data_IF_101866939565
#
_entry.id   IF_101866939565
#
_cell.length_a   1.000
_cell.length_b   1.000
_cell.length_c   1.000
_cell.angle_alpha   90.00
_cell.angle_beta   90.00
_cell.angle_gamma   90.00
#
_symmetry.space_group_name_H-M   'P 1'
#
loop_
_entity.id
_entity.type
_entity.pdbx_description
1 polymer ?
#
# COMPACT_ATOMS: atom_id res chain seq x y z
N UNK A 1 -30.50 -6.63 0.22
CA UNK A 1 -28.89 -6.33 -0.44
C UNK A 1 -28.28 -5.61 -0.22
N UNK A 2 -26.93 -5.89 0.64
CA UNK A 2 -26.05 -4.74 0.77
C UNK A 2 -25.19 -4.49 -0.95
N UNK A 3 -25.45 -3.22 -1.07
CA UNK A 3 -24.78 -2.64 -1.81
C UNK A 3 -23.33 -2.96 -2.02
N UNK A 4 -22.71 -3.68 -3.03
CA UNK A 4 -21.42 -4.15 -3.41
C UNK A 4 -20.90 -2.85 -4.15
N UNK A 5 -19.76 -1.79 -3.16
CA UNK A 5 -19.31 -0.63 -3.44
C UNK A 5 -18.45 -0.68 -4.40
N UNK A 6 -18.43 -2.59 -5.07
CA UNK A 6 -17.41 -2.57 -6.49
C UNK A 6 -18.12 -1.36 -7.49
N UNK A 7 -19.79 -1.42 -7.57
CA UNK A 7 -20.47 -1.19 -8.75
C UNK A 7 -20.16 0.62 -8.66
N UNK A 8 -19.79 1.05 -7.24
CA UNK A 8 -19.95 2.75 -7.23
C UNK A 8 -18.97 3.35 -8.45
N UNK A 9 -17.72 2.27 -8.72
CA UNK A 9 -17.09 2.84 -9.37
C UNK A 9 -17.16 2.94 -11.14
N UNK A 10 -18.79 2.06 -11.55
CA UNK A 10 -19.28 2.12 -12.49
C UNK A 10 -20.23 3.94 -12.30
N UNK A 11 -20.76 4.26 -11.36
CA UNK A 11 -21.69 5.15 -11.18
C UNK A 11 -21.06 6.94 -11.98
N UNK A 12 -20.94 7.09 -13.10
CA UNK A 12 -20.82 8.01 -14.18
C UNK A 12 -21.61 9.17 -13.86
N UNK A 13 -21.16 10.37 -13.47
CA UNK A 13 -22.21 11.47 -13.19
C UNK A 13 -22.97 11.86 -14.60
N UNK A 14 -23.99 12.13 -14.23
CA UNK A 14 -24.80 12.45 -15.56
C UNK A 14 -25.41 11.40 -15.93
N UNK A 15 -25.30 10.06 -15.72
CA UNK A 15 -25.64 8.60 -16.62
C UNK A 15 -26.81 7.88 -15.54
N UNK A 16 -28.17 7.48 -15.97
CA UNK A 16 -28.93 6.57 -15.30
C UNK A 16 -28.44 5.45 -15.03
N UNK A 17 -27.11 5.21 -16.13
CA UNK A 17 -26.84 3.79 -15.98
C UNK A 17 -25.58 3.29 -15.77
N UNK A 18 -25.06 2.45 -15.00
CA UNK A 18 -23.51 1.89 -14.54
C UNK A 18 -22.94 1.96 -16.01
N UNK A 19 -21.82 2.72 -15.93
CA UNK A 19 -20.88 2.48 -17.20
C UNK A 19 -19.31 2.94 -17.17
N UNK A 20 -18.58 2.46 -18.14
CA UNK A 20 -16.74 2.62 -17.56
C UNK A 20 -16.25 4.15 -17.95
N UNK A 21 -15.74 5.15 -17.14
CA UNK A 21 -15.53 6.01 -17.40
C UNK A 21 -14.32 5.89 -17.76
N UNK A 22 -13.83 6.53 -19.22
CA UNK A 22 -12.65 6.41 -20.10
C UNK A 22 -11.88 7.48 -19.18
N UNK A 23 -10.45 6.90 -18.37
CA UNK A 23 -9.61 7.59 -17.73
C UNK A 23 -8.98 8.74 -18.36
N UNK A 24 -8.96 8.36 -19.79
CA UNK A 24 -8.39 9.85 -20.32
C UNK A 24 -9.41 11.30 -20.12
N UNK A 25 -10.51 10.89 -19.84
CA UNK A 25 -11.45 12.14 -19.62
C UNK A 25 -12.04 12.75 -18.42
N UNK A 26 -10.76 12.18 -17.45
CA UNK A 26 -10.24 12.67 -15.94
C UNK A 26 -9.31 13.28 -16.07
N UNK A 27 -9.39 14.53 -15.02
CA UNK A 27 -8.34 15.60 -14.97
C UNK A 27 -7.18 14.82 -14.97
N UNK A 28 -5.97 14.91 -15.68
CA UNK A 28 -4.57 14.21 -15.20
C UNK A 28 -3.35 15.39 -14.19
N UNK A 29 -2.32 15.06 -13.69
CA UNK A 29 -1.42 15.68 -13.21
C UNK A 29 -0.64 16.30 -14.59
N UNK A 30 -0.11 17.92 -13.91
CA UNK A 30 0.27 18.85 -15.04
C UNK A 30 1.59 17.27 -15.20
N UNK A 31 2.14 16.92 -14.50
CA UNK A 31 3.42 16.27 -15.17
C UNK A 31 3.18 15.01 -16.21
N UNK A 32 1.61 14.55 -16.40
CA UNK A 32 1.00 13.62 -17.21
C UNK A 32 2.00 13.76 -18.92
N UNK A 33 0.87 15.53 -19.32
CA UNK A 33 0.89 16.04 -20.28
C UNK A 33 2.24 16.92 -20.53
N UNK A 34 3.10 17.36 -19.64
CA UNK A 34 4.33 17.87 -19.60
C UNK A 34 5.19 17.04 -20.62
N UNK A 35 5.79 17.92 -21.70
CA UNK A 35 7.08 17.35 -22.57
C UNK A 35 8.27 16.60 -21.24
N UNK A 36 8.46 15.56 -21.53
CA UNK A 36 9.90 15.05 -20.60
C UNK A 36 11.11 15.75 -21.66
N UNK A 37 11.89 15.86 -20.33
CA UNK A 37 13.48 15.95 -21.01
C UNK A 37 14.05 15.40 -21.98
N UNK A 38 14.78 15.99 -23.06
CA UNK A 38 15.21 14.99 -23.82
C UNK A 38 15.98 13.81 -23.66
N UNK A 39 15.98 12.57 -23.94
CA UNK A 39 16.22 11.58 -23.88
C UNK A 39 15.48 10.70 -23.27
N UNK A 40 14.23 10.90 -22.73
CA UNK A 40 13.15 10.33 -21.71
C UNK A 40 11.86 9.65 -22.69
N UNK A 41 11.43 8.92 -22.53
CA UNK A 41 10.23 8.17 -22.90
C UNK A 41 9.04 7.89 -21.98
N UNK A 42 8.04 8.51 -22.00
CA UNK A 42 6.49 8.42 -21.65
C UNK A 42 5.72 7.13 -22.29
N UNK A 43 4.98 6.52 -21.30
CA UNK A 43 4.36 5.48 -21.64
C UNK A 43 2.61 5.90 -20.90
N UNK A 44 1.85 6.06 -21.19
CA UNK A 44 0.08 5.93 -21.05
C UNK A 44 -0.16 4.82 -20.65
N UNK A 45 -0.66 4.31 -19.47
CA UNK A 45 -1.09 2.78 -19.55
C UNK A 45 -2.15 3.21 -18.10
N UNK A 46 -2.64 3.74 -18.07
CA UNK A 46 -3.90 3.69 -17.49
C UNK A 46 -4.17 2.72 -16.20
N UNK A 47 -3.98 3.08 -14.78
CA UNK A 47 -3.79 4.22 -14.12
C UNK A 47 -2.58 4.95 -14.21
N UNK A 48 -1.56 4.49 -14.77
CA UNK A 48 -0.05 4.75 -14.78
C UNK A 48 0.03 5.80 -15.65
N UNK A 49 1.45 6.40 -15.51
CA UNK A 49 2.39 6.94 -16.52
C UNK A 49 3.47 6.75 -16.03
N UNK A 50 4.38 5.78 -17.01
CA UNK A 50 6.00 5.49 -16.89
C UNK A 50 6.79 6.56 -17.63
N UNK A 51 7.28 6.68 -16.98
CA UNK A 51 8.99 7.75 -17.34
C UNK A 51 10.17 6.60 -17.30
N UNK A 52 10.41 6.80 -18.27
CA UNK A 52 12.23 6.25 -18.71
C UNK A 52 12.86 6.90 -19.67
N UNK A 53 14.24 6.96 -18.96
CA UNK A 53 15.26 7.33 -20.16
C UNK A 53 15.46 6.37 -21.20
N UNK A 54 15.84 6.64 -21.84
CA UNK A 54 15.75 5.95 -23.21
C UNK A 54 17.04 5.05 -23.59
N UNK A 55 17.91 5.07 -22.58
CA UNK A 55 18.82 4.07 -22.62
C UNK A 55 18.47 3.53 -20.65
N UNK A 56 17.64 2.19 -20.59
CA UNK A 56 17.38 1.95 -19.48
C UNK A 56 18.11 0.31 -19.09
N UNK A 57 18.91 0.75 -18.06
CA UNK A 57 19.39 -0.53 -17.97
C UNK A 57 18.64 -0.98 -16.02
N UNK A 58 17.68 -1.88 -15.71
CA UNK A 58 17.44 -2.03 -14.98
C UNK A 58 17.31 -3.56 -15.00
N UNK A 59 17.91 -4.42 -13.69
CA UNK A 59 17.10 -5.82 -13.32
C UNK A 59 15.75 -6.13 -13.83
N UNK A 60 15.80 -7.35 -13.83
CA UNK A 60 14.24 -7.84 -13.76
C UNK A 60 13.41 -7.57 -12.95
N UNK A 61 14.43 -7.51 -11.65
CA UNK A 61 13.76 -7.55 -10.20
C UNK A 61 14.50 -6.73 -9.64
N UNK A 62 13.82 -5.87 -8.20
CA UNK A 62 15.20 -5.25 -7.15
C UNK A 62 13.93 -4.76 -6.41
N UNK A 63 15.15 -3.08 -5.89
CA UNK A 63 14.02 -2.51 -4.93
C UNK A 63 13.44 -1.22 -5.60
N UNK A 64 12.51 -1.17 -5.38
CA UNK A 64 11.56 0.06 -5.66
C UNK A 64 10.82 0.92 -4.40
N UNK A 65 10.99 2.12 -4.84
CA UNK A 65 10.31 2.89 -3.60
C UNK A 65 9.13 3.49 -3.66
N UNK A 66 8.17 3.59 -2.96
CA UNK A 66 6.72 3.64 -3.00
C UNK A 66 6.57 4.78 -2.07
N UNK A 67 6.13 5.68 -3.02
CA UNK A 67 5.98 7.25 -2.66
C UNK A 67 4.00 7.30 -2.47
N UNK A 68 3.48 7.71 -1.11
CA UNK A 68 2.34 7.92 -0.48
C UNK A 68 1.93 9.16 -0.61
N UNK A 69 0.88 9.61 -1.08
CA UNK A 69 0.63 11.11 -1.16
C UNK A 69 -1.24 11.44 -0.90
N UNK A 70 -1.62 11.99 -0.32
CA UNK A 70 -2.37 13.00 0.18
C UNK A 70 -2.90 13.83 -1.28
N UNK A 71 -4.61 13.98 -1.54
CA UNK A 71 -4.88 14.88 -2.69
C UNK A 71 -4.31 16.30 -2.38
N UNK A 72 -4.42 16.75 -1.01
CA UNK A 72 -3.71 18.18 -0.85
C UNK A 72 -2.25 18.68 -1.18
N UNK A 73 -1.06 17.09 -1.25
CA UNK A 73 0.45 17.41 -1.30
C UNK A 73 0.33 16.75 -2.90
N UNK A 74 -0.04 16.72 -3.53
CA UNK A 74 0.08 15.13 -4.57
C UNK A 74 0.72 15.64 -5.55
N UNK A 75 0.67 16.57 -5.77
CA UNK A 75 0.64 17.73 -7.41
C UNK A 75 2.34 18.02 -7.15
N UNK A 76 2.62 18.86 -5.54
CA UNK A 76 4.13 19.25 -5.02
C UNK A 76 4.97 17.78 -4.76
N UNK A 77 4.41 17.05 -4.10
CA UNK A 77 5.33 15.69 -4.24
C UNK A 77 6.00 14.93 -5.26
N UNK A 78 4.65 15.54 -6.64
CA UNK A 78 4.96 15.06 -7.92
C UNK A 78 6.18 15.37 -8.70
N UNK A 79 6.32 17.07 -8.31
CA UNK A 79 6.92 17.57 -9.08
C UNK A 79 8.15 17.06 -8.55
N UNK A 80 8.59 17.17 -6.80
CA UNK A 80 9.57 16.89 -6.54
C UNK A 80 10.48 15.70 -6.83
N UNK A 81 9.60 14.67 -6.61
CA UNK A 81 10.20 13.27 -7.03
C UNK A 81 10.59 12.87 -8.38
N UNK A 82 9.68 13.71 -9.58
CA UNK A 82 9.78 13.78 -11.04
C UNK A 82 11.22 14.61 -11.00
N UNK A 83 11.28 15.60 -11.05
CA UNK A 83 12.40 16.52 -11.16
C UNK A 83 13.82 15.99 -10.38
N UNK A 84 13.38 15.16 -9.37
CA UNK A 84 14.69 14.07 -8.52
C UNK A 84 14.98 13.23 -9.59
N UNK A 85 13.96 12.70 -10.06
CA UNK A 85 14.11 11.65 -10.86
C UNK A 85 14.94 11.79 -12.18
N UNK A 86 14.30 12.82 -12.71
CA UNK A 86 14.84 13.59 -14.27
C UNK A 86 16.35 13.46 -14.30
N UNK A 87 17.18 14.36 -12.74
CA UNK A 87 18.18 14.67 -12.37
C UNK A 87 19.06 13.59 -12.55
N UNK A 88 18.08 12.52 -12.17
CA UNK A 88 19.16 11.00 -11.79
C UNK A 88 19.23 9.54 -12.47
N UNK A 89 18.60 10.08 -14.04
CA UNK A 89 17.93 9.29 -14.41
C UNK A 89 17.44 7.92 -14.05
N UNK A 90 16.35 7.82 -13.13
CA UNK A 90 15.64 7.16 -12.62
C UNK A 90 14.32 6.81 -13.40
N UNK A 91 14.16 5.67 -13.50
CA UNK A 91 12.89 5.48 -13.99
C UNK A 91 11.94 5.26 -12.89
N UNK A 92 10.72 5.79 -13.15
CA UNK A 92 9.32 5.75 -12.34
C UNK A 92 8.16 6.13 -13.03
N UNK A 93 7.19 5.30 -12.02
CA UNK A 93 5.86 5.55 -12.43
C UNK A 93 4.81 6.51 -11.86
N UNK A 94 3.76 6.83 -11.90
CA UNK A 94 2.89 7.67 -11.22
C UNK A 94 1.20 7.46 -11.69
N UNK A 95 0.26 8.01 -10.55
CA UNK A 95 -1.21 7.76 -11.00
C UNK A 95 -1.63 8.64 -11.88
N UNK A 96 -2.66 8.39 -12.83
CA UNK A 96 -2.65 9.63 -14.24
C UNK A 96 -3.10 10.92 -13.52
N UNK A 97 -3.43 10.85 -12.84
CA UNK A 97 -4.43 12.32 -11.98
C UNK A 97 -5.06 12.15 -10.41
N UNK A 98 -5.31 13.29 -10.05
CA UNK A 98 -5.93 13.15 -8.80
C UNK A 98 -7.01 12.12 -8.47
N UNK A 99 -8.29 11.94 -9.60
CA UNK A 99 -9.11 10.57 -9.51
C UNK A 99 -8.54 9.35 -8.98
N UNK A 100 -7.65 8.95 -9.79
CA UNK A 100 -7.04 7.99 -9.43
C UNK A 100 -6.23 8.06 -8.52
N UNK A 101 -5.58 8.74 -7.69
CA UNK A 101 -5.13 9.01 -6.12
C UNK A 101 -6.37 8.89 -5.89
N UNK A 102 -7.27 9.44 -5.42
CA UNK A 102 -8.59 9.68 -4.65
C UNK A 102 -8.75 7.76 -4.60
N UNK A 103 -9.29 6.88 -5.63
CA UNK A 103 -9.11 5.46 -5.60
C UNK A 103 -8.39 4.73 -4.65
N UNK A 104 -6.97 5.24 -5.39
CA UNK A 104 -6.12 4.04 -4.72
C UNK A 104 -6.08 4.61 -2.98
N UNK A 105 -6.21 5.89 -2.61
CA UNK A 105 -6.88 5.65 -0.97
C UNK A 105 -8.00 5.65 -0.30
N UNK A 106 -9.14 4.97 -0.93
CA UNK A 106 -10.35 4.83 -0.65
C UNK A 106 -10.25 3.81 0.24
N UNK A 107 -11.20 3.43 1.11
CA UNK A 107 -10.98 2.47 2.59
C UNK A 107 -11.04 1.06 1.11
N UNK A 108 -11.91 0.69 0.34
CA UNK A 108 -12.00 -0.11 -0.14
C UNK A 108 -10.66 -0.77 -1.43
N UNK A 109 -10.40 0.07 -1.76
CA UNK A 109 -8.94 0.35 -2.93
C UNK A 109 -8.42 -1.19 -2.18
N UNK A 110 -8.04 -2.01 -3.60
CA UNK A 110 -7.18 -2.86 -3.35
C UNK A 110 -5.91 -2.78 -2.47
N UNK A 111 -5.95 -3.85 -1.65
CA UNK A 111 -5.05 -3.84 -0.37
C UNK A 111 -3.25 -3.68 -0.69
N UNK A 112 -2.92 -4.29 -2.35
CA UNK A 112 -2.05 -4.77 -3.07
C UNK A 112 -1.33 -2.90 -3.46
N UNK A 113 -1.81 -2.13 -3.83
CA UNK A 113 -1.90 -0.78 -3.96
C UNK A 113 -2.51 0.50 -3.49
N UNK A 114 -3.30 0.14 -2.38
CA UNK A 114 -4.18 0.90 -1.45
C UNK A 114 -2.54 2.15 -1.12
N UNK A 115 -2.94 3.58 -1.50
CA UNK A 115 -1.87 4.40 -0.64
C UNK A 115 -0.44 4.42 -1.65
N UNK A 116 -0.47 3.51 -2.83
CA UNK A 116 0.98 3.93 -3.38
C UNK A 116 0.61 4.95 -4.41
N UNK A 117 0.98 5.93 -4.54
CA UNK A 117 1.36 6.97 -5.68
C UNK A 117 1.99 7.22 -6.60
N UNK A 118 3.47 7.06 -6.20
CA UNK A 118 4.51 7.28 -7.33
C UNK A 118 5.63 6.36 -7.05
N UNK A 119 6.06 5.47 -7.65
CA UNK A 119 6.76 4.27 -7.88
C UNK A 119 8.98 4.61 -8.48
N UNK A 120 9.14 4.59 -7.47
CA UNK A 120 10.48 4.96 -8.48
C UNK A 120 11.27 3.50 -8.06
N UNK A 121 12.44 3.09 -9.42
CA UNK A 121 13.24 1.74 -9.74
C UNK A 121 14.43 1.98 -9.44
N UNK A 122 15.38 1.69 -8.91
CA UNK A 122 16.68 1.61 -8.61
C UNK A 122 16.59 0.10 -8.80
N UNK A 123 18.60 0.17 -9.53
CA UNK A 123 18.83 -0.91 -10.15
C UNK A 123 20.27 -1.54 -8.86
N UNK A 124 20.26 -0.80 -7.76
CA UNK A 124 21.08 -1.51 -6.81
C UNK A 124 20.91 -1.24 -5.21
N UNK A 125 21.48 -1.26 -4.49
CA UNK A 125 20.98 -1.11 -2.83
C UNK A 125 21.62 0.24 -2.83
N UNK A 126 23.19 0.29 -3.56
CA UNK A 126 23.26 1.64 -3.18
C UNK A 126 22.82 2.73 -4.05
N UNK A 127 21.78 2.51 -4.88
CA UNK A 127 21.10 3.60 -5.35
C UNK A 127 19.77 3.84 -5.06
N UNK A 128 19.26 2.51 -4.23
CA UNK A 128 18.33 2.63 -3.14
C UNK A 128 18.56 3.88 -2.20
N UNK A 129 19.70 3.33 -1.12
CA UNK A 129 20.16 4.22 -0.34
C UNK A 129 19.91 5.79 -0.29
N UNK A 130 20.95 6.25 -1.49
CA UNK A 130 21.00 7.55 -1.69
C UNK A 130 19.17 7.74 -2.36
N UNK A 131 18.77 7.22 -2.61
CA UNK A 131 17.65 8.05 -3.03
C UNK A 131 16.44 8.10 -2.38
N UNK A 132 16.54 7.43 -1.25
CA UNK A 132 15.99 7.24 0.39
C UNK A 132 16.21 8.42 0.92
N UNK A 133 17.66 8.52 0.87
CA UNK A 133 18.09 9.63 1.82
C UNK A 133 17.78 11.36 1.25
N UNK A 134 18.48 11.12 -0.23
CA UNK A 134 17.92 12.39 -0.60
C UNK A 134 16.25 13.06 -0.77
N UNK A 135 15.04 11.64 -0.94
CA UNK A 135 13.90 12.19 -1.29
C UNK A 135 13.41 12.48 0.36
N UNK A 136 13.92 11.50 1.38
CA UNK A 136 13.76 11.78 2.53
C UNK A 136 13.67 13.33 3.30
N UNK A 137 14.77 13.63 2.95
CA UNK A 137 15.47 15.00 3.06
C UNK A 137 14.15 16.08 2.47
N UNK A 138 14.36 15.91 0.92
CA UNK A 138 13.10 16.67 -0.18
C UNK A 138 11.40 16.62 0.35
N UNK A 139 11.45 15.55 0.74
CA UNK A 139 9.80 15.36 1.49
C UNK A 139 9.71 15.57 2.43
N UNK A 140 10.18 16.00 3.49
CA UNK A 140 10.25 16.46 4.89
C UNK A 140 9.63 17.31 5.62
N UNK A 141 8.33 16.64 6.21
CA UNK A 141 7.40 17.35 6.24
C UNK A 141 5.75 16.98 5.47
N UNK A 142 6.25 16.28 4.40
CA UNK A 142 4.89 15.87 3.94
C UNK A 142 4.21 14.47 4.10
N UNK A 143 2.62 14.12 4.03
CA UNK A 143 2.29 13.00 4.51
C UNK A 143 1.71 12.38 3.78
N UNK A 144 1.31 11.15 3.66
CA UNK A 144 0.68 10.20 3.11
C UNK A 144 0.09 9.40 4.09
N UNK A 145 -0.88 8.32 3.54
CA UNK A 145 -1.22 7.09 3.87
C UNK A 145 -0.62 5.98 3.92
N UNK A 146 -0.50 5.24 4.78
CA UNK A 146 -0.06 3.99 5.48
C UNK A 146 0.20 3.38 4.68
N UNK A 147 1.23 2.73 3.46
CA UNK A 147 1.09 1.53 2.84
C UNK A 147 1.24 0.03 3.37
N UNK A 148 0.75 -0.96 3.60
CA UNK A 148 0.38 -2.09 4.68
C UNK A 148 1.50 -3.02 3.83
N UNK A 149 1.15 -3.14 2.25
CA UNK A 149 1.68 -3.71 1.92
C UNK A 149 3.66 -3.57 1.65
N UNK A 150 4.35 -2.66 2.22
CA UNK A 150 5.33 -2.09 2.08
C UNK A 150 6.24 -1.92 3.21
N UNK A 151 7.50 -1.98 3.40
CA UNK A 151 8.41 -1.20 4.87
C UNK A 151 8.69 0.09 4.53
N UNK A 152 7.94 1.07 5.39
CA UNK A 152 8.38 2.43 5.99
C UNK A 152 9.62 2.58 6.21
N UNK A 153 10.52 4.06 5.08
CA UNK A 153 11.19 4.76 5.27
C UNK A 153 11.16 5.65 6.73
N UNK A 154 11.45 5.75 7.57
CA UNK A 154 11.20 6.53 9.10
C UNK A 154 9.91 7.23 8.90
N UNK A 155 9.89 8.20 9.41
CA UNK A 155 8.56 8.76 8.94
C UNK A 155 8.13 9.41 8.00
N UNK A 156 8.50 9.84 7.02
CA UNK A 156 8.15 10.45 5.77
C UNK A 156 7.12 9.44 5.46
N UNK A 157 6.49 10.23 3.83
CA UNK A 157 5.85 9.20 2.78
C UNK A 157 6.54 8.26 1.94
N UNK A 158 8.24 7.55 2.45
CA UNK A 158 8.55 7.03 1.05
C UNK A 158 8.35 5.28 2.18
N UNK A 159 8.54 4.46 0.89
CA UNK A 159 8.05 2.72 1.61
C UNK A 159 9.29 2.34 0.51
N UNK A 160 9.33 1.07 0.89
CA UNK A 160 10.44 0.18 0.02
C UNK A 160 9.87 -1.25 0.07
N UNK A 161 9.61 -1.65 -1.38
CA UNK A 161 9.60 -3.00 -1.59
C UNK A 161 10.79 -3.84 -2.58
N UNK A 162 11.13 -4.83 -2.66
CA UNK A 162 11.41 -5.66 -3.64
C UNK A 162 11.01 -6.53 -4.02
N UNK A 163 10.70 -6.16 -5.45
CA UNK A 163 10.21 -7.37 -6.21
C UNK A 163 9.80 -7.14 -7.81
N UNK A 164 9.26 -7.53 -9.03
CA UNK A 164 9.73 -8.28 -10.20
C UNK A 164 9.47 -6.77 -11.24
N UNK A 165 10.46 -6.10 -11.62
CA UNK A 165 10.04 -5.20 -12.55
C UNK A 165 9.21 -4.98 -13.78
N UNK A 166 9.53 -6.47 -14.56
CA UNK A 166 8.31 -6.78 -14.97
C UNK A 166 7.51 -8.25 -14.62
N UNK A 167 6.67 -7.67 -14.64
CA UNK A 167 5.35 -8.97 -14.07
C UNK A 167 6.19 -10.31 -14.84
N UNK A 168 6.05 -10.82 -13.83
CA UNK A 168 6.42 -12.53 -14.07
C UNK A 168 5.13 -13.27 -13.21
N UNK A 169 5.20 -14.71 -13.42
CA UNK A 169 3.92 -15.60 -13.35
C UNK A 169 4.25 -16.83 -12.40
N UNK A 170 4.15 -17.31 -11.95
CA UNK A 170 4.63 -18.94 -11.35
C UNK A 170 3.10 -19.51 -11.29
N UNK A 171 3.07 -21.26 -11.24
CA UNK A 171 1.68 -21.64 -10.10
C UNK A 171 2.05 -21.73 -9.15
N UNK A 172 1.00 -21.65 -8.09
CA UNK A 172 1.42 -21.83 -6.69
C UNK A 172 0.93 -23.18 -6.24
N UNK A 173 0.94 -24.47 -5.08
CA UNK A 173 0.74 -25.24 -4.83
C UNK A 173 -0.94 -25.66 -4.75
N UNK A 174 -1.63 -24.75 -5.48
CA UNK A 174 -3.36 -24.89 -5.52
C UNK A 174 -3.30 -24.82 -7.01
N UNK A 175 -2.26 -24.60 -8.04
CA UNK A 175 -2.51 -24.35 -9.38
C UNK A 175 -2.46 -23.14 -9.90
N UNK A 176 -2.89 -21.98 -8.81
CA UNK A 176 -2.87 -20.60 -9.31
C UNK A 176 -2.02 -20.10 -9.81
N UNK A 177 -2.29 -19.00 -10.40
CA UNK A 177 -0.84 -17.83 -11.34
C UNK A 177 -0.83 -16.55 -10.35
N UNK A 178 -0.09 -17.01 -9.61
CA UNK A 178 0.49 -16.02 -8.72
C UNK A 178 1.91 -15.36 -9.39
N UNK A 179 1.91 -13.76 -8.89
CA UNK A 179 3.21 -13.14 -9.27
C UNK A 179 4.67 -13.38 -8.97
N UNK A 180 5.57 -13.99 -9.60
CA UNK A 180 6.63 -14.75 -9.25
C UNK A 180 7.77 -13.68 -8.90
N UNK A 181 8.98 -13.85 -8.47
CA UNK A 181 10.24 -13.62 -7.93
C UNK A 181 10.94 -15.04 -8.51
N UNK A 182 12.51 -14.20 -8.97
CA UNK A 182 13.45 -15.23 -9.14
C UNK A 182 14.13 -15.28 -7.93
N UNK A 183 14.25 -16.55 -7.50
CA UNK A 183 14.91 -16.82 -6.74
C UNK A 183 16.78 -17.21 -7.11
N UNK A 184 17.53 -17.11 -5.97
CA UNK A 184 18.79 -17.24 -5.91
C UNK A 184 19.20 -18.33 -6.97
N UNK A 185 18.47 -19.55 -7.41
CA UNK A 185 19.54 -20.57 -8.01
C UNK A 185 18.41 -20.20 -9.82
N UNK A 186 18.00 -19.56 -9.87
CA UNK A 186 17.06 -18.78 -11.08
C UNK A 186 15.80 -19.63 -11.16
N UNK A 187 15.24 -20.24 -10.23
CA UNK A 187 13.60 -20.89 -9.85
C UNK A 187 12.86 -19.48 -9.80
N UNK A 188 11.79 -19.52 -10.30
CA UNK A 188 10.43 -18.53 -9.81
C UNK A 188 9.98 -18.96 -8.37
N UNK A 189 9.57 -18.24 -7.55
CA UNK A 189 9.40 -18.38 -5.84
C UNK A 189 7.80 -17.15 -6.27
N UNK A 190 6.50 -17.85 -5.45
CA UNK A 190 5.66 -17.06 -5.66
C UNK A 190 5.93 -15.50 -4.93
N UNK A 191 5.51 -14.24 -5.18
CA UNK A 191 5.98 -13.35 -4.09
C UNK A 191 5.41 -13.19 -3.01
N UNK A 192 4.31 -13.29 -2.26
CA UNK A 192 3.42 -14.06 -0.90
C UNK A 192 4.70 -14.57 0.20
N UNK A 193 5.28 -15.40 -0.45
CA UNK A 193 6.54 -16.01 0.04
C UNK A 193 8.19 -15.13 0.55
N UNK A 194 7.81 -14.00 -0.52
CA UNK A 194 9.35 -12.77 -0.17
C UNK A 194 8.19 -12.05 0.65
N UNK A 195 8.01 -12.33 1.90
CA UNK A 195 8.28 -11.04 3.02
C UNK A 195 9.66 -10.62 3.40
N UNK A 196 10.12 -10.15 2.62
CA UNK A 196 11.04 -9.43 2.80
C UNK A 196 11.49 -8.57 4.36
N UNK A 197 11.66 -9.55 5.41
CA UNK A 197 12.35 -9.34 6.53
C UNK A 197 13.75 -8.40 6.80
N UNK A 198 14.31 -8.30 5.60
CA UNK A 198 15.95 -8.04 6.05
C UNK A 198 16.61 -7.08 4.79
N UNK A 199 17.08 -6.21 4.33
CA UNK A 199 17.57 -5.73 3.90
C UNK A 199 19.22 -6.39 2.93
N UNK A 200 19.12 -6.10 1.92
CA UNK A 200 21.11 -6.82 1.55
C UNK A 200 21.78 -6.91 2.73
N UNK A 201 22.87 -7.56 3.04
CA UNK A 201 23.62 -7.39 4.11
C UNK A 201 24.65 -6.45 4.63
N UNK A 202 24.05 -6.04 5.65
CA UNK A 202 24.82 -4.76 6.52
C UNK A 202 23.26 -3.53 6.51
N UNK A 203 22.47 -3.43 6.02
CA UNK A 203 21.47 -2.55 6.24
C UNK A 203 20.59 -3.29 8.01
N UNK A 204 20.50 -3.12 8.95
CA UNK A 204 20.08 -3.05 10.00
C UNK A 204 18.72 -1.55 10.17
N UNK A 205 17.63 -1.76 10.29
CA UNK A 205 16.99 -0.43 10.66
C UNK A 205 17.66 -0.28 12.14
N UNK A 206 17.29 0.93 12.08
CA UNK A 206 17.99 1.93 13.66
C UNK A 206 16.46 1.06 14.65
N UNK A 207 16.94 -0.46 15.12
CA UNK A 207 15.72 -0.57 15.91
C UNK A 207 16.17 -2.57 16.03
N UNK A 208 17.01 -2.59 15.48
CA UNK A 208 17.54 -4.04 15.32
C UNK A 208 17.49 -4.45 17.18
N UNK A 209 16.92 -5.49 17.72
CA UNK A 209 17.28 -6.04 19.05
C UNK A 209 16.14 -6.86 19.11
N UNK A 210 16.40 -8.20 19.41
CA UNK A 210 15.62 -9.11 18.71
C UNK A 210 14.64 -9.63 20.73
N UNK A 211 13.73 -10.45 20.41
CA UNK A 211 12.57 -11.13 21.37
C UNK A 211 11.56 -10.00 21.49
N UNK A 212 10.11 -9.93 20.94
CA UNK A 212 8.78 -9.80 21.66
C UNK A 212 8.89 -8.21 21.23
N UNK A 213 7.81 -7.67 20.70
CA UNK A 213 6.78 -7.18 21.02
C UNK A 213 5.70 -7.44 20.33
N UNK A 214 4.32 -7.48 20.61
CA UNK A 214 3.48 -7.21 19.99
C UNK A 214 3.14 -5.99 18.73
N UNK A 215 2.18 -6.45 17.93
CA UNK A 215 1.41 -5.61 16.78
C UNK A 215 0.71 -4.82 17.66
N UNK A 216 0.31 -3.41 18.15
CA UNK A 216 -0.54 -2.69 18.41
C UNK A 216 -1.50 -2.44 17.19
N UNK A 217 -2.06 -4.42 17.15
CA UNK A 217 -3.37 -3.71 16.30
C UNK A 217 -4.27 -2.53 16.83
N UNK A 218 -5.23 -1.96 15.91
CA UNK A 218 -6.05 -1.74 16.48
C UNK A 218 -7.23 -2.90 16.56
N UNK A 219 -7.34 -3.08 18.15
CA UNK A 219 -8.30 -4.08 18.54
C UNK A 219 -9.53 -3.46 17.85
N UNK A 220 -10.57 -4.70 17.66
CA UNK A 220 -11.86 -3.96 17.66
C UNK A 220 -12.30 -4.16 18.73
N UNK A 221 -13.14 -2.60 18.94
CA UNK A 221 -14.11 -2.67 20.73
C UNK A 221 -15.24 -3.58 20.77
N UNK A 222 -14.28 -4.19 21.67
CA UNK A 222 -15.19 -5.30 22.61
C UNK A 222 -15.70 -5.19 23.64
N UNK A 223 -16.82 -4.66 24.20
CA UNK A 223 -17.16 -4.50 25.13
C UNK A 223 -17.38 -5.67 26.50
N UNK A 224 -17.17 -5.45 27.33
CA UNK A 224 -16.51 -6.33 28.57
C UNK A 224 -17.66 -7.15 29.08
N UNK A 225 -18.38 -8.23 28.59
CA UNK A 225 -18.53 -8.90 29.53
C UNK A 225 -18.19 -10.46 29.95
N UNK A 226 -17.87 -10.39 31.47
CA UNK A 226 -18.26 -11.56 32.32
C UNK A 226 -17.26 -12.80 32.12
N UNK A 227 -15.88 -12.40 33.26
CA UNK A 227 -15.24 -14.15 33.99
C UNK A 227 -16.45 -14.93 33.77
N UNK A 228 -16.04 -16.56 33.45
CA UNK A 228 -16.08 -17.55 33.55
C UNK A 228 -14.99 -18.21 33.76
N UNK A 229 -15.14 -18.59 35.04
CA UNK A 229 -14.62 -19.68 36.02
C UNK A 229 -14.26 -20.88 35.30
N UNK A 230 -13.44 -22.01 35.41
CA UNK A 230 -13.60 -23.84 35.09
C UNK A 230 -14.44 -24.22 35.56
N UNK A 231 -15.33 -25.32 35.70
CA UNK A 231 -16.61 -25.67 36.13
C UNK A 231 -16.27 -27.27 36.16
N UNK A 232 -15.65 -27.76 36.81
CA UNK A 232 -16.03 -29.22 37.02
C UNK A 232 -17.40 -30.00 36.96
N UNK A 233 -17.23 -30.72 36.38
CA UNK A 233 -18.63 -31.67 36.22
C UNK A 233 -19.04 -32.25 37.55
N UNK A 234 -19.97 -31.59 38.22
CA UNK A 234 -20.60 -32.23 39.13
C UNK A 234 -22.42 -32.23 39.34
N UNK A 235 -23.22 -32.97 39.11
CA UNK A 235 -24.65 -33.08 38.98
C UNK A 235 -25.65 -32.26 40.00
N UNK A 236 -26.43 -31.58 39.44
CA UNK A 236 -27.95 -30.94 39.83
C UNK A 236 -28.69 -31.88 40.89
N UNK A 237 -28.79 -31.31 41.87
CA UNK A 237 -30.21 -31.63 43.03
C UNK A 237 -30.71 -30.01 42.93
N UNK A 238 -32.24 -30.38 42.78
CA UNK A 238 -33.42 -29.61 43.33
C UNK A 238 -33.12 -28.80 44.41
N UNK A 239 -33.52 -27.77 44.25
CA UNK A 239 -34.77 -27.22 45.69
C UNK A 239 -34.84 -25.77 45.36
N UNK A 240 -36.27 -25.57 44.89
CA UNK A 240 -37.00 -24.41 45.37
C UNK A 240 -37.19 -23.57 46.20
N UNK A 241 -37.26 -22.11 46.25
CA UNK A 241 -38.24 -21.45 46.98
C UNK A 241 -38.42 -19.67 46.55
N UNK A 242 -39.41 -19.44 46.46
CA UNK A 242 -39.91 -18.19 46.66
C UNK A 242 -39.27 -17.01 46.52
N UNK A 243 -39.87 -15.66 45.24
CA UNK A 243 -40.27 -14.67 45.09
C UNK A 243 -40.32 -13.93 46.73
N UNK A 244 -40.80 -12.44 46.53
CA UNK A 244 -40.90 -11.70 45.84
C UNK A 244 -40.40 -9.80 46.39
N UNK A 245 -40.83 -8.81 45.61
CA UNK A 245 -41.13 -7.45 45.98
C UNK A 245 -40.38 -6.79 45.67
N UNK A 246 -40.16 -5.87 44.27
CA UNK A 246 -41.17 -4.40 44.35
C UNK A 246 -40.42 -3.71 45.24
N UNK A 247 -39.98 -2.13 45.32
CA UNK A 247 -40.00 -1.20 44.32
C UNK A 247 -39.86 -0.33 44.61
N UNK A 248 -40.12 0.92 43.87
CA UNK A 248 -39.45 2.66 44.09
C UNK A 248 -38.57 3.14 44.04
N UNK A 249 -38.14 4.11 43.53
CA UNK A 249 -37.92 5.75 42.89
C UNK A 249 -37.00 6.64 43.94
N UNK A 250 -36.07 6.95 43.30
CA UNK A 250 -35.57 8.44 43.39
C UNK A 250 -34.28 9.05 42.91
N UNK A 251 -33.65 9.58 41.91
CA UNK A 251 -33.52 10.91 41.92
C UNK A 251 -32.87 11.44 43.19
N UNK A 252 -31.33 11.65 42.53
CA UNK A 252 -30.69 12.83 41.78
C UNK A 252 -29.47 12.21 40.91
#
# INVERSE_FOLDING_TARGET
MPLDLRYVEFCVPGTDFYDTQEVSDQPAFPLTEATPPGGWQREKTVPWVYLRPAHHDLPPQGWKIHVSARPGNAEKILEIVGEYCFGRLLTFKFLYGPEQLKKTNAKYADRGSSGKFITVYTKSAEQLHRTLLDLDERLSGEEGPYVLSDLRWRSGPLYVRYGAFTPRFCRDEAGDTVPALEDARGGSCPTSAARCSTFPSGWRFPGSCGNSWRATGAAPSTSPTGRRTPCTSRTAAVSTRHRPWTAVRRWC
#
